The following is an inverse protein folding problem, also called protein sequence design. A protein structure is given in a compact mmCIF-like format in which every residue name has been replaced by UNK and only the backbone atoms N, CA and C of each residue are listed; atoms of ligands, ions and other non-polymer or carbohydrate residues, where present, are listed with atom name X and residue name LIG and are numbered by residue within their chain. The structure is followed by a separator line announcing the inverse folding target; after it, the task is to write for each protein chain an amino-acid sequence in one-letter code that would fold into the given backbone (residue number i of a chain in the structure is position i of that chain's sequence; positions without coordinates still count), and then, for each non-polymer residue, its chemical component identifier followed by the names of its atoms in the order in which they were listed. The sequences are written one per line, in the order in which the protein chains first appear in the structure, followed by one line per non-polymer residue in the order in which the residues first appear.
data_IF_607629149019
#
_entry.id   IF_607629149019
#
_cell.length_a   1.000
_cell.length_b   1.000
_cell.length_c   1.000
_cell.angle_alpha   90.00
_cell.angle_beta   90.00
_cell.angle_gamma   90.00
#
_symmetry.space_group_name_H-M   'P 1'
#
loop_
_entity.id
_entity.type
_entity.pdbx_description
1 polymer ?
#
# COMPACT_ATOMS: atom_id res chain seq x y z
N UNK A 1 26.63 7.92 92.37
CA UNK A 1 25.07 7.74 92.72
C UNK A 1 24.11 7.97 91.09
N UNK A 2 23.48 6.93 91.15
CA UNK A 2 22.12 6.64 90.45
C UNK A 2 21.30 6.66 91.81
N UNK A 3 19.90 6.71 91.80
CA UNK A 3 19.36 5.67 91.09
C UNK A 3 17.94 6.02 90.65
N UNK A 4 17.09 5.39 89.14
CA UNK A 4 16.19 5.29 89.58
C UNK A 4 14.76 5.64 88.62
N UNK A 5 14.02 4.62 88.52
CA UNK A 5 13.76 3.21 87.61
C UNK A 5 12.69 3.58 86.34
N UNK A 6 12.22 2.79 85.29
CA UNK A 6 11.66 1.85 85.46
C UNK A 6 11.95 1.17 83.86
N UNK A 7 12.42 -0.14 84.45
CA UNK A 7 12.40 -1.32 83.34
C UNK A 7 11.18 -1.89 83.03
N UNK A 8 10.55 -2.50 82.24
CA UNK A 8 10.40 -3.97 82.12
C UNK A 8 9.97 -4.83 80.85
N UNK A 9 11.08 -5.80 80.66
CA UNK A 9 11.33 -7.00 79.93
C UNK A 9 10.41 -7.68 80.29
N UNK A 10 9.92 -8.51 79.64
CA UNK A 10 9.97 -10.12 79.45
C UNK A 10 8.93 -10.81 79.20
N UNK A 11 8.71 -11.96 78.36
CA UNK A 11 8.29 -12.87 78.60
C UNK A 11 6.88 -13.39 78.22
N UNK A 12 6.37 -14.16 77.06
CA UNK A 12 5.50 -14.89 76.62
C UNK A 12 4.55 -16.20 77.45
N UNK A 13 3.14 -15.60 77.24
CA UNK A 13 2.27 -16.71 77.18
C UNK A 13 1.52 -17.16 75.89
N UNK A 14 1.82 -17.99 75.47
CA UNK A 14 0.95 -18.87 74.74
C UNK A 14 -0.72 -18.98 74.54
N UNK A 15 -0.72 -18.48 73.79
CA UNK A 15 -2.81 -18.70 73.14
C UNK A 15 -2.72 -19.31 71.85
N UNK A 16 -3.03 -20.49 72.01
CA UNK A 16 -3.18 -21.20 70.79
C UNK A 16 -4.78 -20.85 71.11
N UNK A 17 -5.29 -20.57 69.75
CA UNK A 17 -6.54 -21.58 69.54
C UNK A 17 -6.96 -20.82 67.86
N UNK A 18 -6.88 -21.77 66.86
CA UNK A 18 -7.65 -21.86 65.83
C UNK A 18 -7.72 -20.27 64.58
N UNK A 19 -6.79 -20.48 63.77
CA UNK A 19 -6.63 -19.97 62.50
C UNK A 19 -7.74 -21.49 61.31
N UNK A 20 -8.83 -20.98 61.40
CA UNK A 20 -9.52 -22.13 60.40
C UNK A 20 -8.84 -21.51 59.04
N UNK A 21 -8.16 -22.09 58.38
CA UNK A 21 -7.64 -22.77 57.12
C UNK A 21 -8.39 -23.51 56.22
N UNK A 22 -9.22 -23.28 55.42
CA UNK A 22 -9.79 -24.34 54.58
C UNK A 22 -8.74 -25.10 53.99
N UNK A 23 -8.83 -26.63 54.00
CA UNK A 23 -7.82 -27.07 53.22
C UNK A 23 -7.75 -26.46 51.80
N UNK A 24 -6.36 -26.35 51.49
CA UNK A 24 -6.00 -26.18 49.79
C UNK A 24 -6.22 -27.94 48.88
N UNK A 25 -7.07 -27.63 48.25
CA UNK A 25 -6.81 -29.08 47.26
C UNK A 25 -5.51 -29.01 46.78
N UNK A 26 -5.13 -29.76 46.12
CA UNK A 26 -4.00 -30.25 45.34
C UNK A 26 -4.44 -30.02 43.90
N UNK A 27 -4.18 -29.25 43.08
CA UNK A 27 -4.93 -29.69 41.83
C UNK A 27 -3.66 -29.80 40.56
N UNK A 28 -3.47 -31.48 41.05
CA UNK A 28 -2.56 -32.19 39.68
C UNK A 28 -2.92 -33.36 39.50
N UNK A 29 -4.19 -33.84 38.63
CA UNK A 29 -4.36 -34.73 38.04
C UNK A 29 -5.18 -34.60 36.72
N UNK A 30 -4.27 -34.61 35.26
CA UNK A 30 -5.17 -34.86 34.15
C UNK A 30 -5.71 -35.56 34.24
N UNK A 31 -7.00 -36.16 33.07
CA UNK A 31 -7.81 -37.46 32.66
C UNK A 31 -6.71 -38.11 31.72
N UNK A 32 -7.43 -39.37 31.89
CA UNK A 32 -6.35 -39.93 31.38
C UNK A 32 -6.71 -39.92 29.82
N UNK A 33 -5.95 -39.91 28.98
CA UNK A 33 -6.07 -39.65 27.50
C UNK A 33 -7.44 -41.11 27.12
N UNK A 34 -8.13 -40.64 26.52
CA UNK A 34 -9.25 -41.35 25.68
C UNK A 34 -8.74 -41.82 24.86
N UNK A 35 -8.15 -43.61 24.63
CA UNK A 35 -7.56 -43.98 23.48
C UNK A 35 -8.77 -43.48 22.26
N UNK A 36 -8.20 -42.75 21.65
CA UNK A 36 -9.06 -42.74 20.30
C UNK A 36 -8.99 -44.06 19.35
N UNK A 37 -10.06 -44.25 18.90
CA UNK A 37 -10.38 -45.03 18.15
C UNK A 37 -9.78 -45.27 16.56
N UNK A 38 -9.13 -46.35 16.01
CA UNK A 38 -8.20 -46.06 14.75
C UNK A 38 -9.35 -45.75 14.03
N UNK A 39 -8.73 -44.97 12.84
CA UNK A 39 -9.58 -44.33 11.92
C UNK A 39 -10.41 -45.72 10.95
N UNK A 40 -9.91 -46.58 10.94
CA UNK A 40 -10.36 -47.66 10.45
C UNK A 40 -11.99 -48.35 11.02
N UNK A 41 -11.51 -48.33 12.10
CA UNK A 41 -13.00 -48.66 12.81
C UNK A 41 -14.04 -47.76 12.93
N UNK A 42 -13.96 -46.05 12.80
CA UNK A 42 -14.78 -45.20 12.73
C UNK A 42 -15.18 -45.11 11.01
N UNK A 43 -14.34 -45.51 10.27
CA UNK A 43 -14.82 -45.52 8.82
C UNK A 43 -15.67 -47.02 8.52
N UNK A 44 -15.48 -48.12 9.02
CA UNK A 44 -16.17 -49.31 9.35
C UNK A 44 -17.64 -48.79 9.87
N UNK A 45 -18.13 -48.13 10.83
CA UNK A 45 -19.29 -47.91 11.65
C UNK A 45 -20.15 -46.74 10.80
N UNK A 46 -19.30 -45.54 10.45
CA UNK A 46 -20.02 -44.55 9.68
C UNK A 46 -20.54 -44.64 8.42
N UNK A 47 -22.16 -44.36 8.73
CA UNK A 47 -23.15 -44.98 7.56
C UNK A 47 -23.06 -43.79 6.34
N UNK A 48 -22.60 -43.80 5.64
CA UNK A 48 -22.64 -42.93 4.63
C UNK A 48 -23.97 -43.06 3.55
N UNK A 49 -24.09 -41.10 4.72
CA UNK A 49 -25.63 -40.69 3.67
C UNK A 49 -25.35 -40.08 2.63
N UNK A 50 -25.96 -41.22 1.26
CA UNK A 50 -25.61 -40.47 0.13
C UNK A 50 -26.70 -39.61 0.30
N UNK A 51 -26.52 -37.89 0.37
CA UNK A 51 -27.82 -37.30 0.33
C UNK A 51 -27.83 -37.28 -1.61
N UNK A 52 -29.29 -37.36 -1.92
CA UNK A 52 -30.11 -37.12 -3.06
C UNK A 52 -29.80 -35.92 -3.54
N UNK A 53 -28.82 -35.58 -4.78
CA UNK A 53 -28.69 -34.17 -4.93
C UNK A 53 -29.67 -33.54 -6.24
N UNK A 54 -31.19 -33.42 -5.52
CA UNK A 54 -31.79 -32.28 -6.32
C UNK A 54 -31.59 -30.87 -6.41
N UNK A 55 -31.31 -30.56 -7.90
CA UNK A 55 -31.91 -29.39 -8.40
C UNK A 55 -31.10 -28.33 -7.88
N UNK A 56 -29.60 -28.09 -8.67
CA UNK A 56 -28.66 -26.80 -8.90
C UNK A 56 -28.42 -26.53 -10.18
N UNK A 57 -29.22 -27.07 -11.12
CA UNK A 57 -29.24 -26.85 -12.45
C UNK A 57 -29.90 -25.54 -12.97
N UNK A 58 -30.34 -24.58 -12.09
CA UNK A 58 -30.81 -22.99 -12.55
C UNK A 58 -30.27 -21.55 -12.09
N UNK A 59 -28.64 -22.25 -11.14
CA UNK A 59 -28.17 -20.75 -10.92
C UNK A 59 -27.55 -19.80 -11.96
N UNK A 60 -28.52 -18.95 -12.92
CA UNK A 60 -27.71 -18.13 -13.73
C UNK A 60 -26.86 -16.89 -12.89
N UNK A 61 -25.74 -16.28 -13.81
CA UNK A 61 -25.24 -15.66 -13.15
C UNK A 61 -25.99 -13.73 -13.44
N UNK A 62 -26.23 -13.36 -11.85
CA UNK A 62 -27.02 -11.90 -11.62
C UNK A 62 -26.56 -10.93 -13.02
N UNK A 63 -24.79 -10.88 -13.48
CA UNK A 63 -24.54 -9.78 -14.08
C UNK A 63 -24.59 -9.71 -15.24
N UNK A 64 -24.33 -11.12 -16.21
CA UNK A 64 -24.96 -11.76 -17.63
C UNK A 64 -25.85 -11.96 -18.36
N UNK A 65 -26.83 -12.49 -17.01
CA UNK A 65 -28.01 -13.45 -17.13
C UNK A 65 -27.95 -14.59 -17.70
N UNK A 66 -26.90 -15.05 -18.24
CA UNK A 66 -26.20 -16.56 -18.89
C UNK A 66 -25.81 -17.65 -17.19
N UNK A 67 -26.57 -18.91 -17.71
CA UNK A 67 -26.09 -20.12 -16.90
C UNK A 67 -24.85 -20.54 -17.47
N UNK A 68 -24.31 -20.01 -18.80
CA UNK A 68 -23.63 -21.14 -18.85
C UNK A 68 -21.90 -20.61 -18.36
N UNK A 69 -20.82 -21.65 -18.18
CA UNK A 69 -19.82 -21.92 -17.23
C UNK A 69 -20.38 -21.65 -16.11
N UNK A 70 -20.71 -22.61 -15.54
CA UNK A 70 -21.06 -23.33 -13.92
C UNK A 70 -19.94 -23.64 -12.78
N UNK A 71 -19.05 -24.25 -14.02
CA UNK A 71 -17.58 -23.86 -13.51
C UNK A 71 -16.96 -22.90 -13.18
N UNK A 72 -17.21 -21.96 -13.20
CA UNK A 72 -16.80 -20.27 -13.08
C UNK A 72 -17.56 -19.53 -12.53
N UNK A 73 -18.39 -20.03 -11.76
CA UNK A 73 -19.82 -19.51 -11.24
C UNK A 73 -19.35 -19.46 -9.77
N UNK A 74 -19.49 -18.21 -9.09
CA UNK A 74 -19.32 -18.30 -7.41
C UNK A 74 -20.81 -17.84 -6.86
N UNK A 75 -21.18 -18.37 -5.72
CA UNK A 75 -22.35 -17.87 -5.44
C UNK A 75 -21.57 -17.12 -3.56
N UNK A 76 -23.01 -16.30 -3.80
CA UNK A 76 -22.43 -15.25 -2.72
C UNK A 76 -23.27 -16.11 -0.96
N UNK A 77 -21.76 -15.93 0.00
CA UNK A 77 -22.54 -16.82 1.15
C UNK A 77 -23.29 -16.04 1.68
N UNK A 78 -24.03 -14.37 1.63
CA UNK A 78 -24.66 -14.03 2.24
C UNK A 78 -26.67 -14.33 1.39
N UNK A 79 -26.40 -14.41 0.12
CA UNK A 79 -27.60 -14.06 -0.58
C UNK A 79 -27.56 -14.72 -1.73
N UNK A 80 -26.92 -16.14 -1.56
CA UNK A 80 -27.08 -17.24 -2.81
C UNK A 80 -27.36 -17.08 -3.65
N UNK A 81 -26.77 -15.76 -4.17
CA UNK A 81 -27.12 -15.37 -5.89
C UNK A 81 -25.52 -16.20 -6.71
N UNK A 82 -25.96 -16.37 -7.78
CA UNK A 82 -24.88 -16.63 -8.76
C UNK A 82 -23.72 -15.52 -9.40
N UNK A 83 -22.47 -16.20 -9.52
CA UNK A 83 -21.82 -14.70 -10.44
C UNK A 83 -20.74 -15.35 -10.99
N UNK A 84 -20.54 -15.17 -12.48
CA UNK A 84 -19.37 -15.49 -12.83
C UNK A 84 -18.26 -14.72 -12.14
N UNK A 85 -17.21 -15.66 -11.82
CA UNK A 85 -15.66 -15.27 -11.84
C UNK A 85 -15.37 -14.04 -12.32
N UNK A 86 -15.56 -14.13 -14.11
CA UNK A 86 -15.01 -12.94 -14.69
C UNK A 86 -16.05 -12.08 -14.86
N UNK A 87 -17.19 -12.13 -14.32
CA UNK A 87 -18.43 -10.97 -14.60
C UNK A 87 -17.97 -10.15 -13.07
N UNK A 88 -17.53 -10.43 -12.43
CA UNK A 88 -17.15 -9.85 -10.95
C UNK A 88 -16.36 -8.56 -11.09
N UNK A 89 -16.53 -7.42 -10.22
CA UNK A 89 -15.37 -6.70 -10.28
C UNK A 89 -15.02 -6.57 -9.09
N UNK A 90 -13.36 -6.61 -8.77
CA UNK A 90 -12.02 -7.22 -8.93
C UNK A 90 -12.87 -8.49 -9.80
N UNK A 91 -12.11 -9.02 -10.61
CA UNK A 91 -12.46 -10.28 -11.56
C UNK A 91 -11.84 -11.75 -10.35
N UNK A 92 -12.43 -12.60 -10.28
CA UNK A 92 -12.06 -13.36 -9.41
C UNK A 92 -11.42 -14.42 -10.50
N UNK A 93 -10.03 -14.80 -10.05
CA UNK A 93 -9.45 -16.09 -11.33
C UNK A 93 -9.04 -17.22 -10.49
N UNK A 94 -9.50 -17.72 -8.96
CA UNK A 94 -9.82 -18.82 -8.92
C UNK A 94 -11.18 -18.48 -7.68
N UNK A 95 -11.51 -19.38 -7.33
CA UNK A 95 -12.50 -19.85 -6.30
C UNK A 95 -12.20 -19.24 -5.07
N UNK A 96 -12.23 -18.27 -4.18
CA UNK A 96 -11.77 -17.75 -3.18
C UNK A 96 -11.83 -18.44 -2.04
N UNK A 97 -10.49 -18.97 -1.28
CA UNK A 97 -10.46 -19.46 -0.03
C UNK A 97 -11.42 -18.60 0.86
N UNK A 98 -12.14 -19.23 1.66
CA UNK A 98 -12.95 -18.70 2.91
C UNK A 98 -14.47 -18.14 1.90
N UNK A 99 -15.05 -17.26 2.79
CA UNK A 99 -16.31 -16.73 2.48
C UNK A 99 -16.39 -16.13 1.42
N UNK A 100 -17.14 -16.03 0.35
CA UNK A 100 -17.02 -14.65 -0.45
C UNK A 100 -18.51 -14.31 -0.56
N UNK A 101 -18.32 -12.98 -0.63
CA UNK A 101 -19.58 -11.79 -0.93
C UNK A 101 -19.57 -11.11 -2.23
N UNK A 102 -20.77 -11.19 -2.99
CA UNK A 102 -21.22 -10.43 -3.94
C UNK A 102 -20.86 -9.13 -3.35
N UNK A 103 -20.86 -8.45 -5.03
CA UNK A 103 -20.30 -7.02 -5.03
C UNK A 103 -21.86 -5.79 -4.39
N UNK A 104 -22.95 -6.61 -3.87
CA UNK A 104 -24.08 -6.08 -3.49
C UNK A 104 -23.50 -6.14 -1.79
N UNK A 105 -23.49 -7.67 -1.21
CA UNK A 105 -23.27 -7.86 0.32
C UNK A 105 -21.82 -7.21 0.82
N UNK A 106 -20.94 -7.48 -0.25
CA UNK A 106 -19.62 -6.93 0.79
C UNK A 106 -19.49 -5.60 1.21
N UNK A 107 -20.24 -4.85 0.67
CA UNK A 107 -20.08 -3.78 0.96
C UNK A 107 -19.39 -2.45 0.40
N UNK A 108 -18.50 -3.21 -0.75
CA UNK A 108 -17.53 -2.81 -1.58
C UNK A 108 -17.84 -1.74 -2.51
N UNK A 109 -17.70 -0.49 -2.52
CA UNK A 109 -18.50 0.57 -3.53
C UNK A 109 -17.07 -0.05 -4.79
N UNK A 110 -18.46 -0.02 -5.88
CA UNK A 110 -18.01 -0.16 -7.03
C UNK A 110 -17.39 0.71 -7.55
N UNK A 111 -15.58 0.69 -7.99
CA UNK A 111 -15.32 1.48 -8.38
C UNK A 111 -15.71 2.42 -9.54
N UNK A 112 -16.02 3.60 -9.41
CA UNK A 112 -17.00 4.15 -10.09
C UNK A 112 -15.68 5.28 -10.61
N UNK A 113 -15.96 4.84 -12.17
CA UNK A 113 -15.10 5.69 -13.71
C UNK A 113 -14.92 7.20 -12.90
N UNK A 114 -13.98 7.51 -12.44
CA UNK A 114 -13.78 9.28 -12.08
C UNK A 114 -14.39 10.01 -14.01
N UNK A 115 -15.36 11.18 -13.44
CA UNK A 115 -15.44 11.82 -14.54
C UNK A 115 -14.53 13.09 -14.91
N UNK A 116 -13.98 13.66 -16.24
CA UNK A 116 -13.28 14.32 -16.47
C UNK A 116 -12.97 14.98 -15.51
N UNK A 117 -13.56 16.07 -14.99
CA UNK A 117 -13.87 17.49 -14.24
C UNK A 117 -13.38 17.03 -13.10
N UNK A 118 -13.82 15.80 -12.40
CA UNK A 118 -13.13 14.93 -10.70
C UNK A 118 -11.78 15.12 -10.97
N UNK A 119 -10.91 14.60 -12.10
CA UNK A 119 -9.68 13.81 -12.46
C UNK A 119 -8.88 15.47 -12.52
N UNK A 120 -9.53 16.53 -13.42
CA UNK A 120 -8.85 17.98 -12.94
C UNK A 120 -8.69 18.16 -12.02
N UNK A 121 -10.11 18.43 -10.81
CA UNK A 121 -9.61 18.90 -9.73
C UNK A 121 -9.59 18.07 -8.54
N UNK A 122 -9.06 17.15 -8.66
CA UNK A 122 -8.17 16.18 -7.85
C UNK A 122 -6.84 16.01 -8.20
N UNK A 123 -6.60 16.45 -9.03
CA UNK A 123 -5.02 16.63 -9.67
C UNK A 123 -4.92 18.04 -8.91
N UNK A 124 -5.84 18.86 -9.11
CA UNK A 124 -5.42 20.41 -9.22
C UNK A 124 -4.78 20.96 -10.25
N UNK A 125 -5.39 20.51 -11.64
CA UNK A 125 -4.38 20.52 -12.48
C UNK A 125 -4.90 22.48 -13.01
N UNK A 126 -3.24 23.18 -13.17
CA UNK A 126 -3.96 24.77 -13.38
C UNK A 126 -4.02 24.77 -15.05
N UNK A 127 -5.16 25.61 -15.41
CA UNK A 127 -5.64 25.40 -16.58
C UNK A 127 -4.57 26.48 -16.93
N UNK A 128 -4.04 26.44 -17.80
CA UNK A 128 -3.06 27.35 -18.90
C UNK A 128 -4.25 28.38 -19.42
N UNK A 129 -4.37 29.59 -19.00
CA UNK A 129 -5.06 30.42 -20.31
C UNK A 129 -4.70 30.60 -21.64
N UNK A 130 -5.44 30.36 -22.88
CA UNK A 130 -5.03 30.27 -23.89
C UNK A 130 -4.85 32.06 -24.41
N UNK A 131 -3.70 32.25 -23.47
CA UNK A 131 -2.65 33.14 -24.45
C UNK A 131 -1.56 32.69 -25.07
N UNK A 132 -1.15 32.91 -26.18
CA UNK A 132 -0.74 32.29 -27.03
C UNK A 132 0.33 32.42 -26.45
N UNK A 133 1.19 30.96 -25.87
CA UNK A 133 2.38 30.53 -25.56
C UNK A 133 2.90 30.09 -26.63
N UNK A 134 4.20 30.46 -26.80
CA UNK A 134 4.91 30.02 -28.01
C UNK A 134 4.76 29.15 -27.88
N UNK A 135 4.52 28.00 -28.90
CA UNK A 135 4.13 25.99 -29.48
C UNK A 135 5.70 26.06 -29.27
N UNK A 136 6.56 25.84 -28.92
CA UNK A 136 7.71 25.10 -28.75
C UNK A 136 7.06 23.67 -29.18
N UNK A 137 6.87 24.20 -30.45
CA UNK A 137 6.83 22.43 -31.36
C UNK A 137 7.91 21.56 -31.02
N UNK A 138 7.53 20.44 -31.21
CA UNK A 138 8.81 18.69 -30.80
C UNK A 138 9.72 18.94 -32.23
N UNK A 139 9.81 19.98 -32.75
CA UNK A 139 11.49 20.63 -33.80
C UNK A 139 12.32 21.45 -33.11
N UNK A 140 11.66 22.24 -31.97
CA UNK A 140 12.59 22.78 -31.27
C UNK A 140 13.59 21.88 -30.75
N UNK A 141 13.18 20.46 -30.07
CA UNK A 141 14.49 19.61 -29.54
C UNK A 141 15.05 19.05 -30.46
N UNK A 142 15.19 18.95 -31.58
CA UNK A 142 16.40 18.45 -32.67
C UNK A 142 16.95 19.70 -33.77
N UNK A 143 16.75 20.92 -33.19
CA UNK A 143 17.90 21.74 -33.62
C UNK A 143 18.99 21.84 -32.88
N UNK A 144 19.55 21.25 -31.79
CA UNK A 144 20.71 21.87 -31.17
C UNK A 144 21.78 20.69 -31.30
N UNK A 145 21.72 20.02 -32.40
CA UNK A 145 22.64 19.45 -33.33
C UNK A 145 23.81 19.82 -33.77
N UNK A 146 24.80 20.92 -33.37
CA UNK A 146 25.50 21.51 -34.32
C UNK A 146 26.67 20.82 -33.79
N UNK A 147 27.62 20.41 -34.81
CA UNK A 147 29.15 19.71 -34.39
C UNK A 147 29.55 20.23 -33.44
N UNK A 148 30.18 19.11 -32.60
CA UNK A 148 31.39 18.74 -31.67
C UNK A 148 32.08 17.38 -31.89
N UNK A 149 33.61 17.67 -32.51
CA UNK A 149 34.60 17.38 -32.46
C UNK A 149 34.28 16.03 -32.01
N UNK A 150 34.91 14.96 -32.71
CA UNK A 150 34.79 13.63 -32.28
C UNK A 150 36.42 13.16 -31.05
N UNK A 151 35.35 13.86 -30.08
CA UNK A 151 36.21 13.57 -28.92
C UNK A 151 35.24 12.03 -28.46
N UNK A 152 35.26 10.61 -27.97
CA UNK A 152 34.83 9.97 -27.25
C UNK A 152 34.43 10.23 -25.87
N UNK A 153 33.88 11.30 -25.66
CA UNK A 153 33.35 11.77 -23.89
C UNK A 153 32.35 10.19 -23.74
N UNK A 154 32.92 9.95 -22.77
CA UNK A 154 31.86 8.72 -22.18
C UNK A 154 30.44 9.24 -21.48
N UNK A 155 29.26 8.46 -22.34
CA UNK A 155 27.33 9.14 -22.02
C UNK A 155 27.73 10.09 -21.15
N UNK A 156 27.83 10.95 -20.28
CA UNK A 156 27.44 11.38 -18.98
C UNK A 156 25.73 10.83 -19.00
N UNK A 157 25.55 9.46 -18.13
CA UNK A 157 24.10 9.37 -17.63
C UNK A 157 23.24 10.67 -16.66
N UNK A 158 22.81 11.02 -17.96
CA UNK A 158 22.08 12.48 -17.16
C UNK A 158 19.99 11.79 -17.39
N UNK A 159 19.43 13.02 -16.52
CA UNK A 159 18.24 12.82 -16.24
C UNK A 159 17.99 13.61 -17.55
N UNK A 160 16.78 12.53 -18.31
CA UNK A 160 15.98 12.65 -19.27
C UNK A 160 14.05 13.28 -18.63
N UNK A 161 13.56 14.44 -19.21
CA UNK A 161 12.10 14.22 -19.23
C UNK A 161 11.44 12.95 -19.62
N UNK A 162 10.84 12.77 -18.60
CA UNK A 162 9.80 11.63 -19.53
C UNK A 162 8.60 12.43 -20.82
N UNK A 163 8.24 11.79 -21.31
CA UNK A 163 7.40 11.88 -22.62
C UNK A 163 5.83 11.56 -22.03
N UNK A 164 4.89 12.72 -22.09
CA UNK A 164 3.36 12.63 -21.89
C UNK A 164 3.22 12.07 -22.85
N UNK A 165 1.89 11.59 -23.09
CA UNK A 165 1.01 10.79 -24.21
C UNK A 165 0.30 11.62 -25.01
N UNK A 166 0.32 11.95 -26.20
CA UNK A 166 0.14 12.93 -27.25
C UNK A 166 -1.28 13.02 -26.90
N UNK A 167 -2.17 11.61 -26.82
CA UNK A 167 -3.37 12.14 -26.66
C UNK A 167 -3.98 12.49 -25.09
N UNK A 168 -4.90 13.33 -25.17
CA UNK A 168 -5.16 14.10 -24.14
C UNK A 168 -6.52 12.90 -23.15
N UNK A 169 -6.81 12.71 -24.21
CA UNK A 169 -8.34 11.19 -23.75
C UNK A 169 -7.06 10.11 -23.25
N UNK A 170 -6.01 10.09 -23.80
CA UNK A 170 -5.09 9.33 -22.97
C UNK A 170 -4.22 9.35 -21.80
N UNK A 171 -3.80 10.51 -21.61
CA UNK A 171 -3.39 10.85 -20.11
C UNK A 171 -4.80 11.06 -19.72
N UNK A 172 -5.66 11.55 -19.75
CA UNK A 172 -7.10 11.56 -18.50
C UNK A 172 -7.29 10.51 -18.24
N UNK A 173 -6.57 9.58 -19.11
CA UNK A 173 -7.12 7.89 -18.79
C UNK A 173 -6.11 7.45 -17.27
N UNK A 174 -4.92 7.60 -17.61
CA UNK A 174 -3.83 7.39 -16.95
C UNK A 174 -3.48 8.25 -15.39
N UNK A 175 -4.28 9.70 -15.80
CA UNK A 175 -4.65 10.37 -14.49
C UNK A 175 -5.62 9.53 -13.52
N UNK A 176 -6.89 9.08 -14.33
CA UNK A 176 -8.15 8.73 -13.87
C UNK A 176 -8.19 6.95 -13.02
N UNK A 177 -6.76 6.19 -13.45
CA UNK A 177 -6.33 5.09 -12.71
C UNK A 177 -5.59 5.47 -11.53
N UNK A 178 -4.65 6.46 -11.29
CA UNK A 178 -3.74 6.98 -10.30
C UNK A 178 -5.40 7.56 -9.08
N UNK A 179 -6.02 8.49 -9.59
CA UNK A 179 -7.49 8.50 -8.78
C UNK A 179 -7.66 7.80 -8.03
N UNK A 180 -8.32 6.52 -9.01
CA UNK A 180 -9.12 5.17 -8.60
C UNK A 180 -8.31 4.67 -7.64
N UNK A 181 -7.01 4.70 -7.63
CA UNK A 181 -6.06 3.93 -6.48
C UNK A 181 -6.25 4.23 -5.48
N UNK A 182 -5.61 5.98 -5.49
CA UNK A 182 -5.75 6.82 -4.10
C UNK A 182 -7.21 6.48 -3.76
N UNK A 183 -8.17 6.61 -4.16
CA UNK A 183 -9.68 6.94 -3.75
C UNK A 183 -9.71 5.58 -2.82
N UNK A 184 -9.29 4.68 -3.30
CA UNK A 184 -9.55 2.90 -2.72
C UNK A 184 -8.83 2.91 -1.38
N UNK A 185 -7.52 3.61 -0.87
CA UNK A 185 -7.01 3.92 0.08
C UNK A 185 -7.40 4.74 0.94
N UNK A 186 -8.44 5.93 0.55
CA UNK A 186 -8.90 6.93 1.09
C UNK A 186 -7.62 7.97 1.60
N UNK A 187 -6.91 8.32 0.14
CA UNK A 187 -5.50 8.72 -0.11
C UNK A 187 -6.00 10.24 -0.71
N UNK A 188 -5.27 11.26 -0.11
CA UNK A 188 -5.26 13.00 -1.09
C UNK A 188 -3.97 12.67 -1.56
N UNK A 189 -4.08 13.14 -2.80
CA UNK A 189 -3.31 13.11 -3.67
C UNK A 189 -2.25 14.50 -3.63
N UNK A 190 -0.57 13.83 -3.69
CA UNK A 190 -0.08 14.72 -3.38
C UNK A 190 1.61 14.68 -4.08
N UNK A 191 2.18 15.81 -4.83
CA UNK A 191 3.35 15.25 -5.83
C UNK A 191 4.29 16.02 -4.92
N UNK A 192 4.28 16.20 -3.74
CA UNK A 192 5.43 16.94 -2.97
C UNK A 192 5.70 16.22 -1.67
N UNK A 193 6.74 16.61 -0.99
CA UNK A 193 6.89 16.07 0.13
C UNK A 193 6.00 16.99 1.42
N UNK A 194 5.23 16.50 2.38
CA UNK A 194 4.50 17.09 3.36
C UNK A 194 4.92 17.28 4.65
N UNK A 195 4.84 18.31 5.54
CA UNK A 195 5.54 18.43 6.74
C UNK A 195 4.29 18.83 7.53
N UNK A 196 3.19 18.27 8.61
CA UNK A 196 2.32 17.83 8.97
C UNK A 196 2.73 18.25 10.64
N UNK A 197 2.08 19.15 11.07
CA UNK A 197 2.04 19.25 12.64
C UNK A 197 2.42 17.89 14.07
N UNK A 198 3.24 17.87 14.55
CA UNK A 198 3.21 16.68 15.31
C UNK A 198 3.78 15.57 14.56
N UNK A 199 4.75 15.82 13.32
CA UNK A 199 5.31 15.05 12.16
C UNK A 199 6.97 15.46 12.56
N UNK A 200 7.53 15.23 11.63
CA UNK A 200 9.09 15.78 11.28
C UNK A 200 8.41 17.18 10.74
N UNK A 201 9.64 18.35 11.07
CA UNK A 201 9.32 19.38 10.56
C UNK A 201 10.37 19.65 9.06
N UNK A 202 10.32 20.66 8.32
CA UNK A 202 10.96 20.52 7.04
C UNK A 202 12.27 21.12 7.38
N UNK A 203 12.49 22.00 8.39
CA UNK A 203 13.68 22.07 8.87
C UNK A 203 14.68 20.53 9.52
N UNK A 204 13.99 19.77 9.44
CA UNK A 204 14.53 18.24 10.25
C UNK A 204 15.09 18.02 8.69
N UNK A 205 14.76 17.89 7.81
CA UNK A 205 15.15 17.33 6.53
C UNK A 205 16.01 18.11 5.73
N UNK A 206 17.28 18.12 6.11
CA UNK A 206 19.00 18.43 5.88
C UNK A 206 19.63 17.26 5.17
N UNK A 207 19.89 17.78 4.33
CA UNK A 207 21.17 16.60 3.61
C UNK A 207 22.36 16.32 4.05
N UNK A 208 22.58 17.26 4.84
CA UNK A 208 23.80 17.07 5.53
C UNK A 208 24.04 16.51 7.10
N UNK A 209 22.77 15.49 7.23
CA UNK A 209 22.74 14.71 8.33
C UNK A 209 22.87 13.34 7.65
N UNK A 210 22.47 13.17 6.64
CA UNK A 210 22.72 11.75 5.47
C UNK A 210 23.90 11.37 6.37
N UNK A 211 24.06 10.39 6.73
CA UNK A 211 25.39 9.31 7.03
C UNK A 211 26.22 8.73 6.00
N UNK A 212 27.65 9.12 5.79
CA UNK A 212 28.36 9.21 5.19
C UNK A 212 28.21 9.92 3.52
N UNK A 213 27.24 10.81 3.70
CA UNK A 213 26.62 11.97 2.74
C UNK A 213 25.63 11.43 1.60
N UNK A 214 24.88 12.68 1.31
CA UNK A 214 23.74 12.57 -0.01
C UNK A 214 24.71 13.19 -1.03
N UNK A 215 24.60 12.56 -2.39
CA UNK A 215 24.73 12.88 -3.70
C UNK A 215 24.29 14.36 -3.88
N UNK A 216 25.11 15.19 -4.34
CA UNK A 216 24.07 16.51 -4.83
C UNK A 216 23.59 15.86 -5.77
N UNK A 217 22.39 16.13 -6.59
CA UNK A 217 22.05 16.52 -8.00
C UNK A 217 22.42 17.80 -8.78
N UNK A 218 22.87 17.62 -10.17
CA UNK A 218 23.81 18.57 -10.80
C UNK A 218 22.53 19.71 -11.37
N UNK A 219 23.13 21.21 -11.75
CA UNK A 219 22.03 21.93 -12.24
C UNK A 219 21.27 21.43 -13.11
N UNK A 220 21.57 20.36 -14.15
CA UNK A 220 21.02 20.24 -15.57
C UNK A 220 19.71 19.52 -15.02
N UNK A 221 20.14 17.98 -13.88
CA UNK A 221 19.33 17.00 -13.90
C UNK A 221 18.08 17.75 -13.02
N UNK A 222 18.54 18.85 -11.97
CA UNK A 222 17.48 19.96 -11.18
C UNK A 222 16.65 20.86 -12.56
N UNK A 223 17.23 21.11 -13.36
CA UNK A 223 16.55 21.74 -14.38
C UNK A 223 15.50 21.14 -15.11
N UNK A 224 15.74 19.71 -14.99
CA UNK A 224 14.97 18.54 -15.73
C UNK A 224 14.44 18.07 -14.73
N UNK A 225 14.02 17.91 -13.63
CA UNK A 225 13.35 17.86 -12.69
C UNK A 225 12.06 18.56 -12.81
N UNK A 226 12.38 20.20 -12.60
CA UNK A 226 11.80 21.17 -12.74
C UNK A 226 10.38 21.31 -13.80
N UNK A 227 11.28 20.91 -14.89
CA UNK A 227 10.68 21.00 -16.25
C UNK A 227 9.21 19.36 -15.72
N UNK A 228 10.05 18.46 -15.47
CA UNK A 228 8.73 17.44 -15.05
C UNK A 228 7.97 18.22 -13.97
N UNK A 229 8.17 18.52 -12.89
CA UNK A 229 6.88 19.22 -11.94
C UNK A 229 6.50 20.25 -12.78
N UNK A 230 6.69 21.05 -13.68
CA UNK A 230 5.83 22.06 -14.19
C UNK A 230 4.87 20.77 -15.47
N UNK A 231 5.29 20.03 -15.85
CA UNK A 231 4.41 19.53 -16.80
C UNK A 231 3.52 18.72 -16.03
N UNK A 232 3.72 18.37 -14.98
CA UNK A 232 1.91 17.25 -13.95
C UNK A 232 1.27 18.32 -13.64
N UNK A 233 1.60 19.46 -13.33
CA UNK A 233 1.13 20.83 -12.93
C UNK A 233 -0.03 20.84 -13.87
N UNK A 234 -0.14 20.88 -15.30
CA UNK A 234 -0.56 21.61 -16.04
C UNK A 234 -1.58 20.22 -16.98
N UNK A 235 -1.22 18.70 -16.29
CA UNK A 235 -1.76 17.79 -16.64
C UNK A 235 -1.21 16.83 -17.46
N UNK A 236 0.16 17.02 -17.79
CA UNK A 236 0.94 16.65 -18.80
C UNK A 236 1.91 15.27 -17.54
N UNK A 237 0.82 14.27 -17.31
CA UNK A 237 1.68 13.09 -16.59
C UNK A 237 2.74 12.03 -17.99
N UNK A 238 3.94 11.30 -16.80
CA UNK A 238 4.57 10.28 -17.50
C UNK A 238 3.39 9.64 -17.75
N UNK A 239 3.89 8.57 -18.79
CA UNK A 239 3.33 7.62 -19.67
C UNK A 239 2.75 6.32 -18.63
N UNK A 240 2.33 6.52 -17.32
CA UNK A 240 1.80 5.21 -16.54
C UNK A 240 0.48 4.94 -16.38
N UNK A 241 0.50 3.97 -15.75
CA UNK A 241 -1.08 3.28 -16.16
C UNK A 241 -1.03 2.68 -14.44
N UNK A 242 -1.88 2.64 -13.47
CA UNK A 242 -2.28 1.83 -12.31
C UNK A 242 -3.27 1.07 -12.64
N UNK A 243 -2.94 -0.22 -12.34
CA UNK A 243 -3.72 -1.20 -12.82
C UNK A 243 -3.45 -2.26 -11.25
N UNK A 244 -4.64 -3.11 -11.17
CA UNK A 244 -4.72 -4.24 -10.08
C UNK A 244 -4.70 -5.43 -10.54
N UNK A 245 -3.57 -5.69 -10.27
CA UNK A 245 -3.54 -7.58 -9.93
C UNK A 245 -3.78 -8.33 -8.99
N UNK A 246 -4.63 -9.15 -9.22
CA UNK A 246 -4.58 -10.19 -8.09
C UNK A 246 -3.37 -10.60 -7.27
N UNK A 247 -2.47 -11.01 -7.58
CA UNK A 247 -1.34 -11.47 -6.76
C UNK A 247 -0.69 -10.43 -5.81
N UNK A 248 -0.43 -9.41 -6.71
CA UNK A 248 0.59 -8.02 -6.35
C UNK A 248 -0.31 -6.51 -5.94
N UNK A 249 -1.46 -7.22 -6.12
CA UNK A 249 -1.87 -5.86 -5.87
C UNK A 249 -2.14 -4.24 -6.81
N UNK A 250 -2.34 -3.20 -6.39
CA UNK A 250 -1.87 -1.97 -7.06
C UNK A 250 -0.74 -2.00 -7.81
N UNK A 251 -0.29 -2.38 -8.84
CA UNK A 251 0.89 -1.89 -9.50
C UNK A 251 1.07 -0.94 -10.46
N UNK A 252 2.41 -0.60 -11.02
CA UNK A 252 2.24 0.54 -12.09
C UNK A 252 2.87 -0.17 -13.26
N UNK A 253 2.22 -0.14 -14.42
CA UNK A 253 2.61 -0.28 -16.10
C UNK A 253 3.01 1.15 -16.36
N UNK A 254 3.55 0.84 -17.36
CA UNK A 254 3.81 1.80 -18.36
C UNK A 254 3.52 1.96 -19.59
N UNK A 255 2.24 2.65 -20.33
CA UNK A 255 1.61 2.76 -21.38
C UNK A 255 2.46 3.19 -22.65
N UNK A 256 3.12 4.03 -22.25
CA UNK A 256 4.11 4.36 -23.63
C UNK A 256 5.61 3.98 -23.26
N UNK A 257 6.53 4.32 -24.50
CA UNK A 257 7.96 3.80 -24.41
C UNK A 257 8.52 5.26 -22.95
N UNK A 258 9.11 4.46 -22.25
CA UNK A 258 10.11 4.97 -21.11
C UNK A 258 11.72 5.05 -21.53
N UNK A 259 12.47 6.04 -21.99
CA UNK A 259 13.97 5.83 -22.43
C UNK A 259 14.66 5.41 -21.46
N UNK A 260 15.83 4.83 -21.07
CA UNK A 260 16.82 4.72 -20.20
C UNK A 260 17.25 6.11 -19.61
N UNK A 261 17.43 6.10 -18.42
CA UNK A 261 17.68 7.62 -17.64
C UNK A 261 16.92 8.49 -17.85
N UNK A 262 14.92 7.87 -18.01
CA UNK A 262 13.86 9.16 -18.20
C UNK A 262 14.20 9.20 -16.39
N UNK A 263 13.18 10.45 -15.97
CA UNK A 263 12.92 10.81 -14.62
C UNK A 263 11.54 9.98 -14.54
N UNK A 264 11.08 9.12 -13.52
CA UNK A 264 9.61 8.83 -13.51
C UNK A 264 8.91 9.45 -12.90
N UNK A 265 9.00 9.51 -11.99
CA UNK A 265 8.30 10.18 -10.70
C UNK A 265 9.40 10.28 -9.41
N UNK A 266 9.06 11.51 -8.23
CA UNK A 266 9.57 11.57 -7.13
C UNK A 266 8.32 10.89 -6.20
N UNK A 267 9.74 9.74 -5.00
CA UNK A 267 8.45 9.29 -4.02
C UNK A 267 8.08 10.70 -2.74
N UNK A 268 6.64 10.52 -2.58
CA UNK A 268 6.04 11.80 -1.98
C UNK A 268 4.73 11.05 -0.79
N UNK A 269 4.95 12.16 0.32
CA UNK A 269 4.23 11.49 1.51
C UNK A 269 4.41 12.29 2.56
N UNK A 270 3.55 12.17 3.79
CA UNK A 270 3.96 12.72 5.25
C UNK A 270 5.35 12.40 5.36
N UNK A 271 6.24 13.69 5.47
CA UNK A 271 7.70 13.52 6.51
C UNK A 271 7.41 12.92 7.85
N UNK A 272 8.02 11.92 8.58
CA UNK A 272 7.86 11.86 9.94
C UNK A 272 9.28 11.00 10.05
N UNK A 273 9.41 10.98 11.41
CA UNK A 273 10.74 10.84 12.27
C UNK A 273 10.86 8.81 11.87
N UNK A 274 11.33 8.31 12.18
CA UNK A 274 11.33 6.37 11.78
C UNK A 274 11.06 5.79 13.17
N UNK A 275 11.43 6.38 13.96
CA UNK A 275 11.35 6.02 15.57
C UNK A 275 9.84 6.19 16.20
N UNK A 276 8.96 7.50 14.96
CA UNK A 276 7.47 7.58 15.55
C UNK A 276 6.67 6.22 14.37
N UNK A 277 7.42 5.73 13.64
CA UNK A 277 6.59 4.49 12.66
C UNK A 277 7.53 3.19 12.95
N UNK A 278 7.95 3.04 14.55
CA UNK A 278 8.25 1.19 14.68
C UNK A 278 7.39 0.12 14.69
N UNK A 279 6.03 1.10 15.30
CA UNK A 279 5.07 0.31 15.53
C UNK A 279 3.95 0.77 14.02
N UNK A 280 3.80 0.92 12.85
CA UNK A 280 3.12 0.55 11.62
C UNK A 280 3.55 -0.15 10.92
N UNK A 281 2.00 -0.17 10.33
CA UNK A 281 1.78 -1.14 9.75
C UNK A 281 1.83 -0.76 8.17
N UNK A 282 2.12 0.20 7.87
CA UNK A 282 2.29 0.77 6.53
C UNK A 282 3.30 -0.10 5.87
N UNK A 283 2.78 -0.47 4.06
CA UNK A 283 3.15 -1.64 3.42
C UNK A 283 4.62 -0.82 2.57
N UNK A 284 4.19 1.01 2.71
CA UNK A 284 4.95 1.17 1.73
C UNK A 284 5.62 2.82 2.11
N UNK A 285 6.25 1.93 3.53
CA UNK A 285 7.27 3.81 4.01
C UNK A 285 8.78 3.66 2.98
N UNK A 286 8.87 4.78 2.77
CA UNK A 286 10.43 4.60 2.00
C UNK A 286 11.57 6.01 2.84
N UNK A 287 12.42 5.55 3.22
CA UNK A 287 13.74 5.98 3.64
C UNK A 287 13.99 7.45 3.64
N UNK A 288 14.08 8.38 3.77
CA UNK A 288 14.01 9.89 3.60
C UNK A 288 15.97 10.02 3.59
N UNK A 289 16.02 10.40 5.08
CA UNK A 289 17.25 10.49 5.59
C UNK A 289 18.04 9.40 6.49
N UNK A 290 18.70 8.84 6.36
CA UNK A 290 19.58 7.80 7.60
C UNK A 290 20.83 8.57 8.07
N UNK A 291 19.86 9.12 9.30
CA UNK A 291 21.08 9.87 10.58
C UNK A 291 21.84 9.22 11.25
N UNK A 292 23.53 9.51 11.33
CA UNK A 292 23.98 9.23 12.37
C UNK A 292 23.52 8.79 13.87
N UNK A 293 22.62 10.07 14.14
CA UNK A 293 21.44 10.04 15.21
C UNK A 293 20.34 9.35 14.59
N UNK A 294 20.16 7.89 15.35
CA UNK A 294 18.64 7.06 14.81
C UNK A 294 17.43 7.92 14.89
N UNK A 295 17.68 8.39 16.22
CA UNK A 295 16.03 9.78 16.86
C UNK A 295 15.86 10.55 15.56
N UNK A 296 17.16 10.84 14.68
CA UNK A 296 16.82 12.20 13.86
C UNK A 296 16.30 11.43 12.03
N UNK A 297 16.85 10.53 12.07
CA UNK A 297 16.31 9.74 10.74
C UNK A 297 14.96 9.93 10.14
N UNK A 298 14.52 9.99 9.19
CA UNK A 298 13.30 10.37 8.51
C UNK A 298 12.68 9.62 7.71
N UNK A 299 11.85 8.83 6.93
CA UNK A 299 10.88 8.41 6.66
C UNK A 299 9.83 8.97 5.65
N UNK A 300 9.12 8.53 4.80
CA UNK A 300 8.16 9.16 3.58
C UNK A 300 7.28 8.20 3.65
N UNK A 301 5.72 8.96 4.63
CA UNK A 301 4.95 7.78 4.66
C UNK A 301 3.98 8.40 4.33
N UNK A 302 3.19 7.32 2.99
CA UNK A 302 2.69 7.64 2.27
C UNK A 302 0.95 7.08 2.30
N UNK A 303 0.80 7.26 3.08
CA UNK A 303 -0.67 6.63 4.30
C UNK A 303 -1.21 7.52 4.21
N UNK A 304 -1.70 8.88 4.22
CA UNK A 304 -2.65 9.62 3.80
C UNK A 304 -2.62 10.38 2.26
N UNK A 305 -1.35 10.85 2.12
CA UNK A 305 -1.22 11.71 1.13
C UNK A 305 0.30 11.10 0.53
N UNK A 306 -0.06 11.09 -0.76
CA UNK A 306 1.10 10.69 -1.99
C UNK A 306 0.49 10.44 -3.53
N UNK A 307 1.40 9.88 -3.90
CA UNK A 307 1.90 10.08 -5.78
C UNK A 307 1.18 8.33 -6.08
N UNK A 308 1.98 8.37 -7.52
CA UNK A 308 1.75 7.02 -8.26
C UNK A 308 2.89 6.29 -7.40
N UNK A 309 4.15 6.76 -6.74
CA UNK A 309 5.03 6.39 -6.85
C UNK A 309 4.95 5.24 -5.86
N UNK A 310 4.19 5.00 -4.58
CA UNK A 310 4.33 4.31 -3.75
C UNK A 310 3.42 2.71 -4.28
N UNK A 311 3.10 2.79 -5.73
CA UNK A 311 2.26 1.77 -6.28
C UNK A 311 3.40 0.94 -7.42
N UNK A 312 4.44 1.63 -7.56
CA UNK A 312 5.76 0.77 -8.22
C UNK A 312 6.08 -0.55 -7.41
N UNK A 313 5.68 -1.19 -8.20
CA UNK A 313 6.09 -2.52 -7.66
C UNK A 313 7.67 -2.75 -7.28
N UNK A 314 8.28 -3.43 -5.85
CA UNK A 314 9.70 -4.23 -5.61
C UNK A 314 9.98 -5.50 -6.72
N UNK A 315 11.17 -5.88 -6.52
CA UNK A 315 11.58 -6.99 -7.32
C UNK A 315 11.81 -8.07 -5.70
N UNK A 316 11.45 -9.29 -6.25
CA UNK A 316 12.50 -10.28 -5.61
C UNK A 316 13.91 -10.17 -5.36
N UNK A 317 14.65 -9.89 -3.90
CA UNK A 317 15.53 -10.30 -3.75
C UNK A 317 16.01 -11.47 -3.95
N UNK A 318 15.16 -12.33 -3.59
CA UNK A 318 15.89 -13.66 -2.88
C UNK A 318 15.89 -14.86 -3.82
N UNK A 319 15.27 -14.34 -5.48
CA UNK A 319 15.21 -15.08 -6.53
C UNK A 319 16.65 -15.06 -7.22
N UNK A 320 17.17 -15.99 -7.77
CA UNK A 320 18.38 -16.01 -8.09
C UNK A 320 18.63 -15.92 -9.24
#
# INVERSE_FOLDING_TARGET
MTPAFSSSSSAAAQRLIRCTHAPRRPSSMSPPPRKLKPMAEVMARAKYAVLERDDYDDVSCEKCGSGDRDHELLLCDKCDKGFHMKCVSPIVVRVPIGSWLCPKCSGQKRVRSFSQKKIIDFFRIQKCKDEEAPYLSAQAIKRRRRLRSLVWQKKRRRLLPFLPSEDPARRLKQMGSLATALTTFQMEFSDDLTYVPGMASRSANQAEYEDGGMQVLSKEDAETLELCRAMSRRGECPPLLVVFDSCEGFTVEADDQIKDMTFIVEYTGDVDYLKNREHDDGDSLMTLLSANDPSRSLVICPDKRGNIARFINGINNHSP
#
